data_IF_310427294844
#
_entry.id   IF_310427294844
#
_cell.length_a   1.000
_cell.length_b   1.000
_cell.length_c   1.000
_cell.angle_alpha   90.00
_cell.angle_beta   90.00
_cell.angle_gamma   90.00
#
_symmetry.space_group_name_H-M   'P 1'
#
loop_
_entity.id
_entity.type
_entity.pdbx_description
1 polymer ?
#
# COMPACT_ATOMS: atom_id res chain seq x y z
N UNK A 1 22.15 0.16 2.48
CA UNK A 1 22.36 0.36 4.35
C UNK A 1 21.15 -0.50 4.59
N UNK A 2 21.09 -0.88 5.89
CA UNK A 2 20.26 -2.14 6.48
C UNK A 2 18.98 -1.52 7.53
N UNK A 3 18.36 -1.20 7.31
CA UNK A 3 17.12 -0.53 7.80
C UNK A 3 16.17 -1.75 9.07
N UNK A 4 16.95 -1.80 10.24
CA UNK A 4 16.45 -2.87 11.21
C UNK A 4 15.51 -2.16 12.68
N UNK A 5 15.35 -1.23 12.46
CA UNK A 5 14.31 -0.46 12.94
C UNK A 5 13.22 0.00 12.56
N UNK A 6 12.09 -0.42 13.32
CA UNK A 6 10.80 -0.69 12.97
C UNK A 6 9.66 0.71 14.16
N UNK A 7 8.91 0.84 13.33
CA UNK A 7 7.76 1.74 14.61
C UNK A 7 7.85 0.87 15.94
N UNK A 8 8.17 1.52 16.67
CA UNK A 8 7.78 1.06 18.47
C UNK A 8 8.85 -0.13 18.74
N UNK A 9 10.17 -0.54 17.68
CA UNK A 9 11.14 -1.50 18.56
C UNK A 9 11.21 -1.56 19.31
N UNK A 10 11.67 -0.29 20.51
CA UNK A 10 11.41 -0.38 21.71
C UNK A 10 10.41 -1.07 22.43
N UNK A 11 9.06 -1.14 22.24
CA UNK A 11 8.24 -1.99 22.89
C UNK A 11 7.16 -3.28 22.36
N UNK A 12 7.94 -3.60 20.78
CA UNK A 12 7.52 -4.72 20.83
C UNK A 12 8.48 -5.68 20.29
N UNK A 13 8.48 -6.74 19.97
CA UNK A 13 9.85 -7.32 19.23
C UNK A 13 8.93 -7.53 17.91
N UNK A 14 9.65 -8.16 16.65
CA UNK A 14 10.08 -7.95 15.22
C UNK A 14 9.01 -8.68 14.60
N UNK A 15 8.70 -10.60 15.26
CA UNK A 15 7.58 -10.62 14.65
C UNK A 15 6.25 -10.20 14.98
N UNK A 16 5.78 -9.72 16.22
CA UNK A 16 4.76 -8.85 16.71
C UNK A 16 4.25 -7.57 15.29
N UNK A 17 5.80 -7.01 15.15
CA UNK A 17 5.64 -6.37 14.04
C UNK A 17 5.12 -6.67 13.05
N UNK A 18 5.44 -7.27 12.29
CA UNK A 18 5.30 -7.81 11.18
C UNK A 18 4.12 -9.00 11.17
N UNK A 19 3.40 -9.47 12.02
CA UNK A 19 1.86 -9.44 12.33
C UNK A 19 1.29 -8.82 11.94
N UNK A 20 1.80 -7.69 12.71
CA UNK A 20 0.41 -5.68 12.97
C UNK A 20 0.30 -5.84 11.54
N UNK A 21 1.49 -5.64 10.68
CA UNK A 21 1.27 -5.23 9.35
C UNK A 21 1.13 -6.11 8.69
N UNK A 22 1.15 -7.58 8.36
CA UNK A 22 0.26 -8.05 7.93
C UNK A 22 -1.36 -8.26 8.13
N UNK A 23 -1.56 -7.63 9.09
CA UNK A 23 -2.91 -7.66 9.67
C UNK A 23 -3.45 -6.42 9.21
N UNK A 24 -2.68 -5.24 8.96
CA UNK A 24 -3.21 -4.20 8.45
C UNK A 24 -3.20 -3.94 7.28
N UNK A 25 -2.00 -4.90 6.41
CA UNK A 25 -2.43 -5.11 4.70
C UNK A 25 -3.90 -6.12 4.30
N UNK A 26 -4.02 -6.88 5.35
CA UNK A 26 -5.25 -7.59 4.65
C UNK A 26 -6.44 -6.57 5.40
N UNK A 27 -6.26 -5.80 5.83
CA UNK A 27 -7.76 -5.38 6.22
C UNK A 27 -7.97 -4.09 5.44
N UNK A 28 -6.63 -3.39 4.97
CA UNK A 28 -6.57 -2.46 3.59
C UNK A 28 -6.95 -3.17 2.39
N UNK A 29 -7.04 -4.29 2.77
CA UNK A 29 -7.22 -5.05 0.63
C UNK A 29 -8.95 -5.34 0.89
N UNK A 30 -9.17 -6.08 2.49
CA UNK A 30 -10.45 -6.61 2.42
C UNK A 30 -11.58 -4.55 2.63
N UNK A 31 -10.71 -3.91 2.58
CA UNK A 31 -11.66 -2.54 2.59
C UNK A 31 -11.70 -2.00 1.75
N UNK A 32 -10.57 -2.32 0.69
CA UNK A 32 -10.93 -1.53 -0.59
C UNK A 32 -11.69 -2.73 -1.70
N UNK A 33 -11.70 -3.64 -1.51
CA UNK A 33 -12.78 -5.00 -2.06
C UNK A 33 -13.89 -4.65 -1.76
N UNK A 34 -14.58 -4.63 -0.29
CA UNK A 34 -15.74 -4.22 0.12
C UNK A 34 -16.34 -2.60 -0.63
N UNK A 35 -15.58 -1.30 -0.76
CA UNK A 35 -15.79 -0.72 -1.39
C UNK A 35 -16.14 -0.71 -2.83
N UNK A 36 -15.14 -1.16 -3.60
CA UNK A 36 -15.46 -1.47 -4.91
C UNK A 36 -16.61 -2.29 -5.17
N UNK A 37 -16.71 -3.53 -4.68
CA UNK A 37 -17.61 -4.42 -4.62
C UNK A 37 -19.15 -3.77 -4.84
N UNK A 38 -19.52 -2.49 -4.11
CA UNK A 38 -20.64 -1.63 -4.06
C UNK A 38 -20.54 -0.78 -5.11
N UNK A 39 -19.85 -1.07 -5.91
CA UNK A 39 -20.18 0.16 -7.16
C UNK A 39 -20.32 -0.99 -8.87
N UNK A 40 -21.75 -0.93 -8.89
CA UNK A 40 -21.83 -1.15 -10.02
C UNK A 40 -21.56 -1.31 -11.77
N UNK A 41 -20.64 -0.12 -11.63
CA UNK A 41 -20.07 0.32 -12.83
C UNK A 41 -18.94 -0.60 -13.32
N UNK A 42 -19.26 -1.27 -14.42
CA UNK A 42 -18.59 -2.09 -15.10
C UNK A 42 -16.48 -2.24 -15.50
N UNK A 43 -16.58 -0.90 -15.53
CA UNK A 43 -15.56 -0.31 -16.44
C UNK A 43 -14.78 0.76 -16.58
N UNK A 44 -15.05 1.60 -15.05
CA UNK A 44 -14.31 2.92 -15.36
C UNK A 44 -13.32 2.67 -14.90
N UNK A 45 -12.37 3.82 -15.90
CA UNK A 45 -10.70 4.13 -15.99
C UNK A 45 -10.60 4.28 -14.47
N UNK A 46 -11.26 4.86 -13.49
CA UNK A 46 -10.64 5.04 -12.30
C UNK A 46 -10.86 3.30 -11.20
N UNK A 47 -12.10 2.75 -11.70
CA UNK A 47 -11.78 1.27 -11.20
C UNK A 47 -10.40 0.67 -11.59
N UNK A 48 -10.26 1.02 -13.21
CA UNK A 48 -8.42 -0.18 -13.70
C UNK A 48 -7.28 0.66 -12.35
N UNK A 49 -7.51 1.93 -12.16
CA UNK A 49 -6.05 2.40 -11.88
C UNK A 49 -5.96 2.26 -10.36
N UNK A 50 -7.73 2.34 -9.53
CA UNK A 50 -7.64 1.70 -8.53
C UNK A 50 -6.83 0.14 -8.64
N UNK A 51 -7.07 -0.65 -8.81
CA UNK A 51 -6.90 -2.07 -8.86
C UNK A 51 -5.24 -1.99 -9.22
N UNK A 52 -4.70 -1.31 -10.09
CA UNK A 52 -3.44 -1.07 -10.05
C UNK A 52 -2.66 -0.69 -9.36
N UNK A 53 -3.01 0.41 -8.23
CA UNK A 53 -2.77 0.82 -7.18
C UNK A 53 -2.37 0.14 -6.40
N UNK A 54 -3.52 -0.66 -5.94
CA UNK A 54 -3.84 -1.65 -4.76
C UNK A 54 -2.73 -2.94 -5.09
N UNK A 55 -2.53 -3.28 -6.29
CA UNK A 55 -1.47 -4.16 -6.70
C UNK A 55 -0.35 -3.73 -6.64
N UNK A 56 0.59 -2.44 -6.81
CA UNK A 56 1.80 -2.05 -6.02
C UNK A 56 1.99 -1.83 -5.23
N UNK A 57 0.46 -1.16 -3.68
CA UNK A 57 0.80 -0.96 -2.92
C UNK A 57 1.32 -2.47 -1.55
N UNK A 58 0.07 -3.67 -2.20
CA UNK A 58 0.33 -4.97 -1.53
C UNK A 58 1.81 -5.53 -1.91
N UNK A 59 2.25 -5.47 -3.48
CA UNK A 59 3.48 -6.25 -3.63
C UNK A 59 4.39 -5.42 -3.04
N UNK A 60 4.32 -3.98 -2.60
CA UNK A 60 5.98 -3.52 -2.51
C UNK A 60 5.68 -3.60 -0.92
N UNK A 61 4.64 -3.36 -0.37
CA UNK A 61 4.34 -4.33 1.20
C UNK A 61 4.40 -6.04 1.83
N UNK A 62 4.61 -6.72 1.11
CA UNK A 62 4.25 -7.83 0.88
C UNK A 62 5.96 -8.35 1.08
N UNK A 63 6.65 -7.46 -0.30
CA UNK A 63 8.08 -7.50 -0.16
C UNK A 63 9.09 -7.22 0.70
N UNK A 64 8.38 -6.01 1.40
CA UNK A 64 8.87 -5.06 2.73
C UNK A 64 9.14 -5.95 3.99
N UNK A 65 7.84 -6.16 3.75
CA UNK A 65 7.53 -7.87 5.05
C UNK A 65 7.95 -8.78 5.14
N UNK A 66 8.29 -9.26 4.16
CA UNK A 66 9.18 -10.56 3.21
C UNK A 66 10.76 -10.49 4.00
N UNK A 67 11.30 -9.61 3.78
CA UNK A 67 12.66 -8.78 3.94
C UNK A 67 12.93 -9.31 5.35
N UNK A 68 12.44 -8.50 5.97
CA UNK A 68 11.96 -8.36 7.51
C UNK A 68 11.75 -9.31 7.79
N UNK A 69 11.06 -10.31 7.43
CA UNK A 69 10.22 -11.35 8.12
C UNK A 69 12.05 -12.40 7.79
N UNK A 70 12.81 -12.86 6.72
CA UNK A 70 13.57 -13.25 6.42
C UNK A 70 15.45 -12.86 7.62
N UNK A 71 15.60 -11.64 7.48
CA UNK A 71 16.74 -11.18 7.72
C UNK A 71 16.26 -9.71 9.16
N UNK A 72 15.44 -9.79 9.59
CA UNK A 72 14.98 -9.25 10.88
C UNK A 72 14.86 -7.22 10.16
N UNK A 73 15.34 -7.09 9.10
CA UNK A 73 16.05 -6.14 8.20
C UNK A 73 15.27 -5.67 6.87
N UNK A 74 14.91 -4.35 6.38
CA UNK A 74 14.87 -4.12 5.24
C UNK A 74 16.19 -3.57 4.65
N UNK A 75 16.35 -3.92 3.42
CA UNK A 75 17.30 -3.53 2.86
C UNK A 75 17.00 -2.25 2.01
N UNK A 76 17.93 -0.77 2.33
CA UNK A 76 17.56 0.50 2.25
C UNK A 76 18.70 1.50 1.34
N UNK A 77 19.24 0.80 0.07
CA UNK A 77 20.05 1.27 -1.16
C UNK A 77 19.83 2.76 -1.20
N UNK A 78 18.96 3.00 -1.67
CA UNK A 78 18.46 4.59 -2.21
C UNK A 78 18.32 5.59 -0.93
N UNK A 79 18.71 6.77 -1.17
CA UNK A 79 19.23 7.82 -0.35
C UNK A 79 18.50 8.81 -1.02
N UNK A 80 17.41 10.14 -0.21
CA UNK A 80 17.05 11.18 -0.99
C UNK A 80 17.69 12.13 -0.48
N UNK A 81 19.18 12.53 -1.13
CA UNK A 81 19.88 13.78 -0.76
C UNK A 81 20.41 13.98 0.79
N UNK A 82 20.92 12.93 1.28
CA UNK A 82 20.78 12.40 3.12
C UNK A 82 19.84 12.72 3.94
N UNK A 83 18.45 12.38 3.36
CA UNK A 83 17.87 12.95 4.48
C UNK A 83 17.19 11.73 5.07
N UNK A 84 16.66 10.71 4.18
CA UNK A 84 16.10 9.28 4.53
C UNK A 84 16.76 8.34 3.54
N UNK A 85 16.74 6.86 3.96
CA UNK A 85 16.65 5.78 3.37
C UNK A 85 15.77 5.22 2.35
N UNK A 86 15.41 4.93 1.56
CA UNK A 86 14.70 4.11 0.74
C UNK A 86 14.66 2.79 -0.04
N UNK A 87 13.91 2.16 -0.46
CA UNK A 87 14.27 1.24 -2.12
C UNK A 87 12.89 1.19 -2.58
N UNK A 88 13.34 0.56 -3.33
CA UNK A 88 12.22 0.15 -4.98
C UNK A 88 10.61 -0.44 -4.06
N UNK A 89 10.49 -1.27 -2.98
CA UNK A 89 9.56 -1.35 -3.14
C UNK A 89 8.67 -0.12 -1.68
N UNK A 90 9.46 0.74 -1.00
CA UNK A 90 8.91 1.96 -0.15
C UNK A 90 8.35 3.31 -2.35
N UNK A 91 9.24 2.92 -2.79
CA UNK A 91 8.57 3.69 -4.28
C UNK A 91 7.50 2.69 -4.54
N UNK A 92 7.57 1.32 -4.91
CA UNK A 92 6.12 0.93 -5.64
C UNK A 92 4.94 1.18 -4.24
N UNK A 93 5.23 1.26 -3.03
CA UNK A 93 3.76 1.50 -2.21
C UNK A 93 3.43 2.73 -2.60
N UNK A 94 4.76 3.94 -2.31
CA UNK A 94 4.21 5.46 -2.24
C UNK A 94 3.34 5.81 -4.33
N UNK A 95 4.32 5.14 -4.89
CA UNK A 95 3.17 5.03 -6.32
C UNK A 95 1.72 4.71 -6.52
N UNK A 96 2.48 3.04 -5.95
CA UNK A 96 0.88 2.70 -5.69
C UNK A 96 -0.64 2.97 -5.20
N UNK A 97 -0.14 4.01 -4.08
CA UNK A 97 -1.15 5.18 -3.10
C UNK A 97 -1.18 6.50 -4.19
N UNK A 98 -0.41 7.12 -4.66
CA UNK A 98 -0.95 8.17 -5.64
C UNK A 98 -2.01 7.69 -7.08
N UNK A 99 -1.53 6.38 -7.42
CA UNK A 99 -2.40 5.60 -8.02
C UNK A 99 -3.85 5.61 -7.77
N UNK A 100 -3.72 5.08 -6.46
CA UNK A 100 -4.92 4.90 -5.87
C UNK A 100 -5.72 5.59 -5.39
N UNK A 101 -5.50 7.08 -5.35
CA UNK A 101 -6.09 7.95 -4.65
C UNK A 101 -6.52 8.52 -6.02
N UNK A 102 -5.98 8.19 -7.59
CA UNK A 102 -6.24 9.12 -8.64
C UNK A 102 -7.30 8.27 -9.11
N UNK A 103 -7.35 6.80 -8.62
CA UNK A 103 -8.45 5.78 -9.76
C UNK A 103 -10.01 5.78 -8.19
N UNK A 104 -9.52 6.65 -7.21
CA UNK A 104 -10.86 6.67 -6.17
C UNK A 104 -11.68 8.24 -7.00
N UNK A 105 -9.85 9.32 -6.97
CA UNK A 105 -11.18 10.58 -7.46
C UNK A 105 -12.05 10.57 -8.50
N UNK A 106 -11.68 9.20 -9.90
CA UNK A 106 -12.19 9.20 -10.30
C UNK A 106 -13.88 8.65 -10.22
N UNK A 107 -13.26 7.19 -9.62
CA UNK A 107 -14.71 6.14 -9.13
C UNK A 107 -15.89 7.42 -8.51
N UNK A 108 -15.25 8.04 -7.35
CA UNK A 108 -16.17 9.13 -6.87
C UNK A 108 -16.76 10.07 -7.44
N UNK A 109 -16.48 10.41 -8.66
CA UNK A 109 -16.59 11.32 -9.79
C UNK A 109 -17.95 11.00 -10.41
N UNK A 110 -17.66 9.15 -10.99
CA UNK A 110 -18.45 8.60 -11.27
C UNK A 110 -19.77 7.84 -10.96
N UNK A 111 -19.49 8.24 -9.57
CA UNK A 111 -21.25 7.97 -8.81
C UNK A 111 -21.83 9.40 -8.55
N UNK A 112 -21.32 10.28 -8.19
CA UNK A 112 -21.80 11.86 -8.05
C UNK A 112 -22.90 11.56 -9.10
N UNK A 113 -22.72 11.68 -10.25
CA UNK A 113 -23.08 11.61 -12.04
C UNK A 113 -24.19 10.65 -12.08
N UNK A 114 -24.03 9.66 -11.77
CA UNK A 114 -25.04 8.39 -11.57
C UNK A 114 -26.41 8.65 -10.60
N UNK A 115 -26.06 9.59 -9.62
CA UNK A 115 -27.11 10.15 -8.36
C UNK A 115 -27.71 11.32 -8.97
N UNK A 116 -27.34 11.88 -9.84
CA UNK A 116 -27.69 13.15 -10.30
C UNK A 116 -28.90 12.92 -11.63
N UNK A 117 -28.83 11.91 -11.78
CA UNK A 117 -30.01 11.16 -13.21
C UNK A 117 -31.14 10.15 -12.50
#
# INVERSE_FOLDING_TARGET
>A
MTNCEYFLSSIINPNLYISLGGLLLAGFVWGFWRYTSKIESPASIGKKISYLGVLFVVAGAVLNLTERFKSGCVGDPLNFFGLFYYNINDLSVTFGLLLLMIGLYYLKRVKNFKVQK
#
